data_IF_968952590492
#
_entry.id   IF_968952590492
#
_cell.length_a   1.000
_cell.length_b   1.000
_cell.length_c   1.000
_cell.angle_alpha   90.00
_cell.angle_beta   90.00
_cell.angle_gamma   90.00
#
_symmetry.space_group_name_H-M   'P 1'
#
loop_
_entity.id
_entity.type
_entity.pdbx_description
1 polymer ?
#
# COMPACT_ATOMS: atom_id res chain seq x y z
N UNK A 1 -10.35 -13.11 2.26
CA UNK A 1 -9.57 -11.70 2.33
C UNK A 1 -7.84 -12.47 1.79
N UNK A 2 -7.56 -12.58 2.74
CA UNK A 2 -5.88 -12.71 2.22
C UNK A 2 -5.82 -13.61 1.37
N UNK A 3 -5.95 -14.41 0.96
CA UNK A 3 -5.69 -15.16 -0.30
C UNK A 3 -6.14 -14.90 -1.74
N UNK A 4 -7.07 -13.86 -1.11
CA UNK A 4 -7.51 -13.15 -2.71
C UNK A 4 -6.02 -12.12 -3.02
N UNK A 5 -5.76 -11.36 -2.11
CA UNK A 5 -4.88 -10.28 -1.90
C UNK A 5 -3.18 -11.10 -2.20
N UNK A 6 -2.59 -12.76 -2.02
CA UNK A 6 -1.84 -13.32 -1.93
C UNK A 6 -1.58 -13.56 -3.57
N UNK A 7 -3.25 -14.23 -4.04
CA UNK A 7 -3.27 -14.63 -5.23
C UNK A 7 -3.16 -13.33 -6.44
N UNK A 8 -3.40 -11.65 -5.97
CA UNK A 8 -3.55 -10.67 -6.74
C UNK A 8 -2.15 -10.38 -6.98
N UNK A 9 -1.38 -10.41 -5.73
CA UNK A 9 0.34 -10.55 -6.03
C UNK A 9 1.33 -11.14 -6.59
N UNK A 10 0.33 -12.55 -6.87
CA UNK A 10 1.04 -13.46 -7.11
C UNK A 10 0.77 -13.48 -8.96
N UNK A 11 -0.36 -12.97 -9.16
CA UNK A 11 -0.52 -12.79 -10.48
C UNK A 11 0.76 -11.34 -11.10
N UNK A 12 0.36 -10.11 -10.14
CA UNK A 12 1.31 -9.14 -10.72
C UNK A 12 3.02 -9.43 -10.53
N UNK A 13 3.62 -10.36 -10.08
CA UNK A 13 4.72 -10.62 -10.39
C UNK A 13 4.66 -11.79 -11.48
N UNK A 14 3.87 -12.82 -11.57
CA UNK A 14 4.00 -13.33 -12.81
C UNK A 14 4.12 -12.59 -14.20
N UNK A 15 2.93 -11.82 -14.18
CA UNK A 15 3.26 -10.67 -15.25
C UNK A 15 3.95 -10.16 -15.47
N UNK A 16 4.77 -9.85 -14.99
CA UNK A 16 6.03 -8.39 -14.74
C UNK A 16 7.41 -9.25 -15.01
N UNK A 17 7.32 -10.37 -13.67
CA UNK A 17 8.84 -10.02 -13.10
C UNK A 17 9.71 -11.37 -14.52
N UNK A 18 8.94 -12.18 -15.24
CA UNK A 18 9.69 -12.71 -15.72
C UNK A 18 10.56 -11.95 -17.22
N UNK A 19 9.25 -10.82 -17.56
CA UNK A 19 9.69 -10.15 -18.46
C UNK A 19 10.59 -9.07 -18.39
N UNK A 20 10.88 -8.63 -16.88
CA UNK A 20 11.87 -8.40 -16.51
C UNK A 20 13.51 -8.81 -16.33
N UNK A 21 13.04 -10.27 -16.14
CA UNK A 21 14.02 -10.73 -15.87
C UNK A 21 15.22 -11.20 -17.42
N UNK A 22 13.56 -11.69 -18.63
CA UNK A 22 14.12 -12.17 -19.39
C UNK A 22 14.97 -10.81 -20.45
N UNK A 23 14.41 -9.60 -20.30
CA UNK A 23 15.49 -8.29 -20.74
C UNK A 23 16.98 -8.18 -19.62
N UNK A 24 16.95 -8.84 -18.59
CA UNK A 24 18.00 -8.28 -17.78
C UNK A 24 17.99 -7.58 -16.90
N UNK A 25 17.15 -6.72 -17.31
CA UNK A 25 16.32 -5.35 -16.44
C UNK A 25 16.92 -5.43 -14.66
N UNK A 26 17.87 -5.61 -14.22
CA UNK A 26 18.10 -6.15 -12.80
C UNK A 26 17.91 -4.75 -12.51
N UNK A 27 17.91 -3.44 -12.80
CA UNK A 27 17.71 -1.84 -11.67
C UNK A 27 15.86 -2.02 -11.64
N UNK A 28 15.48 -2.32 -12.86
CA UNK A 28 13.68 -2.39 -12.62
C UNK A 28 13.49 -3.47 -11.81
N UNK A 29 13.62 -4.81 -12.02
CA UNK A 29 13.18 -5.90 -11.02
C UNK A 29 13.23 -5.21 -9.62
N UNK A 30 14.40 -4.87 -9.00
CA UNK A 30 14.90 -4.42 -7.84
C UNK A 30 13.45 -2.95 -7.61
N UNK A 31 13.51 -1.82 -8.53
CA UNK A 31 12.28 -1.13 -8.40
C UNK A 31 11.08 -2.10 -8.25
N UNK A 32 10.65 -2.73 -9.21
CA UNK A 32 9.41 -3.61 -8.65
C UNK A 32 9.80 -4.09 -7.36
N UNK A 33 10.71 -5.21 -7.05
CA UNK A 33 10.63 -5.72 -5.90
C UNK A 33 10.34 -4.81 -4.56
N UNK A 34 10.67 -3.28 -4.70
CA UNK A 34 10.90 -2.51 -3.17
C UNK A 34 9.33 -2.23 -3.22
N UNK A 35 8.84 -1.43 -4.70
CA UNK A 35 7.29 -1.24 -4.97
C UNK A 35 6.20 -2.73 -4.30
N UNK A 36 6.75 -4.10 -4.78
CA UNK A 36 5.78 -5.00 -4.34
C UNK A 36 5.99 -5.02 -2.64
N UNK A 37 7.28 -4.61 -1.88
CA UNK A 37 6.93 -5.21 -0.94
C UNK A 37 6.52 -4.08 -0.05
N UNK A 38 6.37 -2.62 -0.41
CA UNK A 38 5.99 -2.03 0.44
C UNK A 38 4.51 -2.14 -0.05
N UNK A 39 3.80 -2.60 -0.84
CA UNK A 39 2.42 -2.89 -1.58
C UNK A 39 2.10 -4.38 -0.02
N UNK A 40 2.61 -4.86 -0.08
CA UNK A 40 2.44 -5.96 1.14
C UNK A 40 2.60 -5.83 2.05
N UNK A 41 3.48 -4.84 2.38
CA UNK A 41 3.81 -4.27 3.73
C UNK A 41 2.72 -3.58 4.46
N UNK A 42 1.68 -2.76 3.56
CA UNK A 42 0.91 -1.66 3.67
C UNK A 42 -0.33 -2.99 3.43
N UNK A 43 -0.59 -3.66 2.89
CA UNK A 43 -1.74 -4.51 2.48
C UNK A 43 -1.89 -5.56 3.80
N UNK A 44 -1.20 -5.94 4.20
CA UNK A 44 -0.95 -7.55 5.38
C UNK A 44 -1.68 -6.80 6.46
N UNK A 45 -1.21 -5.60 7.51
CA UNK A 45 -1.43 -4.96 8.22
C UNK A 45 -3.18 -4.32 8.16
N UNK A 46 -3.96 -3.78 7.05
CA UNK A 46 -5.10 -3.32 6.53
C UNK A 46 -5.74 -4.61 6.68
N UNK A 47 -5.45 -5.64 6.33
CA UNK A 47 -6.35 -7.43 5.70
C UNK A 47 -6.55 -7.47 7.34
N UNK A 48 -5.90 -7.42 8.04
CA UNK A 48 -6.10 -7.53 9.67
C UNK A 48 -6.65 -6.58 10.40
N UNK A 49 -6.93 -5.83 9.95
CA UNK A 49 -7.87 -4.40 10.84
C UNK A 49 -6.67 -3.70 11.38
N UNK A 50 -5.45 -4.07 11.31
CA UNK A 50 -4.45 -3.11 12.01
C UNK A 50 -3.95 -2.28 11.12
N UNK A 51 -4.43 -0.72 11.89
CA UNK A 51 -4.09 0.38 10.79
C UNK A 51 -2.64 0.77 11.85
N UNK A 52 -1.31 0.42 11.62
CA UNK A 52 -0.43 0.96 12.31
C UNK A 52 0.05 2.81 11.67
N UNK A 53 -0.59 3.68 10.59
CA UNK A 53 -1.01 4.39 10.57
C UNK A 53 -2.54 4.78 10.06
N UNK A 54 -3.15 5.61 10.99
CA UNK A 54 -4.54 6.23 10.95
C UNK A 54 -4.27 6.80 9.61
N UNK A 55 -4.32 7.05 7.99
CA UNK A 55 -3.99 7.81 7.28
C UNK A 55 -5.03 9.25 7.07
N UNK A 56 -6.04 9.26 7.80
CA UNK A 56 -6.85 10.00 8.17
C UNK A 56 -5.50 11.39 9.11
N UNK A 57 -5.24 10.59 9.87
CA UNK A 57 -4.52 11.82 11.10
C UNK A 57 -4.31 12.91 10.59
N UNK A 58 -3.66 13.11 9.91
CA UNK A 58 -3.00 14.45 9.37
C UNK A 58 -3.87 15.48 8.49
N UNK A 59 -5.31 14.35 8.36
CA UNK A 59 -6.22 15.29 7.75
C UNK A 59 -7.16 15.96 9.11
N UNK A 60 -7.42 14.74 9.60
CA UNK A 60 -7.94 15.10 11.08
C UNK A 60 -7.30 16.17 11.77
N UNK A 61 -6.39 16.01 11.87
CA UNK A 61 -5.17 17.31 12.08
C UNK A 61 -5.62 18.66 11.44
N UNK A 62 -5.33 18.69 10.82
CA UNK A 62 -6.21 20.31 9.96
C UNK A 62 -7.40 20.61 10.15
N UNK A 63 -8.30 19.41 9.81
CA UNK A 63 -9.21 19.91 9.84
C UNK A 63 -10.07 20.20 10.92
N UNK A 64 -9.55 19.33 11.74
CA UNK A 64 -10.40 19.19 13.46
C UNK A 64 -10.26 20.89 14.16
N UNK A 65 -9.67 22.37 13.76
CA UNK A 65 -9.66 23.01 14.40
C UNK A 65 -11.33 24.12 13.61
N UNK A 66 -11.05 23.51 12.50
CA UNK A 66 -12.52 24.33 11.61
C UNK A 66 -13.81 23.45 12.37
N UNK A 67 -13.29 22.36 12.27
CA UNK A 67 -14.71 21.33 12.78
C UNK A 67 -15.10 21.68 13.76
N UNK A 68 -14.13 21.96 14.94
CA UNK A 68 -14.42 22.84 16.34
C UNK A 68 -14.55 24.09 16.73
N UNK A 69 -14.38 25.41 15.71
CA UNK A 69 -14.94 26.39 15.03
C UNK A 69 -16.42 26.29 14.73
N UNK A 70 -16.87 25.19 13.66
CA UNK A 70 -18.23 25.39 13.02
C UNK A 70 -19.05 24.42 14.14
N UNK A 71 -18.71 24.29 14.89
CA UNK A 71 -19.34 22.87 16.05
C UNK A 71 -19.94 24.27 17.37
N UNK A 72 -19.58 25.23 17.30
CA UNK A 72 -20.42 26.09 18.33
C UNK A 72 -21.95 26.19 17.63
N UNK A 73 -22.74 26.50 19.05
CA UNK A 73 -24.16 26.72 18.30
C UNK A 73 -24.44 28.11 17.57
#
# INVERSE_FOLDING_TARGET
MIVLVLLGFALIIWLEAPGLVKKKMWRELIAFSVFLAIGIALTIPQVYGIRPFEPNAPIEALFKPLAELLKEP
#
